data_IF_086156904150
#
_entry.id   IF_086156904150
#
_cell.length_a   1.000
_cell.length_b   1.000
_cell.length_c   1.000
_cell.angle_alpha   90.00
_cell.angle_beta   90.00
_cell.angle_gamma   90.00
#
_symmetry.space_group_name_H-M   'P 1'
#
loop_
_entity.id
_entity.type
_entity.pdbx_description
1 polymer ?
#
# COMPACT_ATOMS: atom_id res chain seq x y z
N UNK A 1 -7.78 -23.53 -7.55
CA UNK A 1 -9.18 -22.96 -7.42
C UNK A 1 -9.34 -21.87 -8.80
N UNK A 2 -8.28 -20.84 -8.65
CA UNK A 2 -7.96 -19.66 -9.84
C UNK A 2 -7.75 -21.01 -10.85
N UNK A 3 -7.46 -21.39 -11.11
CA UNK A 3 -6.75 -22.11 -12.61
C UNK A 3 -8.43 -22.47 -12.99
N UNK A 4 -9.23 -22.91 -11.94
CA UNK A 4 -10.59 -23.63 -12.78
C UNK A 4 -11.71 -22.47 -13.04
N UNK A 5 -11.57 -21.11 -12.44
CA UNK A 5 -12.17 -19.77 -12.62
C UNK A 5 -11.81 -19.28 -13.72
N UNK A 6 -10.25 -19.52 -14.30
CA UNK A 6 -9.96 -18.77 -15.49
C UNK A 6 -9.85 -19.68 -17.25
N UNK A 7 -10.12 -21.15 -16.50
CA UNK A 7 -10.13 -21.97 -17.58
C UNK A 7 -10.74 -21.93 -18.88
N UNK A 8 -11.44 -21.12 -18.88
CA UNK A 8 -12.23 -20.43 -20.77
C UNK A 8 -11.06 -18.77 -20.61
N UNK A 9 -10.14 -19.08 -19.95
CA UNK A 9 -9.98 -17.10 -20.09
C UNK A 9 -10.27 -16.66 -18.80
N UNK A 10 -10.19 -15.33 -19.50
CA UNK A 10 -10.58 -14.12 -18.91
C UNK A 10 -9.35 -13.60 -17.61
N UNK A 11 -9.50 -12.19 -17.40
CA UNK A 11 -8.45 -11.70 -16.16
C UNK A 11 -8.85 -11.64 -14.82
N UNK A 12 -7.53 -11.73 -13.99
CA UNK A 12 -8.23 -11.92 -12.46
C UNK A 12 -7.68 -10.40 -12.00
N UNK A 13 -7.95 -9.67 -10.93
CA UNK A 13 -7.52 -8.92 -10.12
C UNK A 13 -7.13 -9.56 -8.55
N UNK A 14 -5.61 -9.47 -7.95
CA UNK A 14 -5.77 -10.24 -6.09
C UNK A 14 -5.46 -8.82 -5.47
N UNK A 15 -5.92 -8.63 -4.89
CA UNK A 15 -5.94 -7.98 -3.77
C UNK A 15 -4.80 -8.11 -2.50
N UNK A 16 -4.22 -7.31 -2.35
CA UNK A 16 -3.55 -8.26 -0.88
C UNK A 16 -4.00 -6.84 -0.05
N UNK A 17 -3.81 -6.80 1.19
CA UNK A 17 -3.68 -5.73 2.28
C UNK A 17 -2.21 -5.41 2.27
N UNK A 18 -1.41 -6.08 2.49
CA UNK A 18 0.14 -5.83 2.50
C UNK A 18 1.24 -6.28 1.71
N UNK A 19 2.15 -5.55 1.25
CA UNK A 19 3.26 -5.51 0.56
C UNK A 19 3.70 -7.50 0.39
N UNK A 20 4.12 -7.72 1.46
CA UNK A 20 4.31 -8.79 1.96
C UNK A 20 3.43 -10.38 1.47
N UNK A 21 2.05 -9.93 1.83
CA UNK A 21 1.30 -10.82 1.05
C UNK A 21 1.39 -11.04 -0.49
N UNK A 22 1.27 -9.66 -0.50
CA UNK A 22 1.24 -9.72 -2.11
C UNK A 22 2.51 -10.50 -3.12
N UNK A 23 3.92 -10.00 -2.53
CA UNK A 23 4.88 -10.59 -3.02
C UNK A 23 5.10 -12.28 -2.72
N UNK A 24 4.19 -13.05 -1.51
CA UNK A 24 4.21 -14.20 -1.31
C UNK A 24 3.16 -14.87 -2.41
N UNK A 25 2.07 -14.46 -2.72
CA UNK A 25 0.93 -14.58 -3.55
C UNK A 25 1.27 -14.66 -5.27
N UNK A 26 2.57 -13.56 -5.16
CA UNK A 26 2.51 -13.09 -6.46
C UNK A 26 3.77 -14.51 -6.86
N UNK A 27 4.71 -14.63 -6.25
CA UNK A 27 5.61 -16.10 -6.14
C UNK A 27 4.28 -17.21 -6.26
N UNK A 28 3.71 -17.86 -5.72
CA UNK A 28 2.99 -19.05 -5.63
C UNK A 28 2.23 -19.07 -6.99
N UNK A 29 1.36 -17.67 -7.23
CA UNK A 29 1.16 -17.19 -8.62
C UNK A 29 1.41 -17.73 -9.86
N UNK A 30 3.26 -17.02 -9.74
CA UNK A 30 4.04 -17.07 -10.83
C UNK A 30 4.66 -18.65 -11.31
N UNK A 31 4.70 -19.68 -10.00
CA UNK A 31 4.70 -20.85 -10.12
C UNK A 31 4.11 -21.74 -10.86
N UNK A 32 2.50 -21.18 -10.81
CA UNK A 32 1.51 -22.13 -11.93
C UNK A 32 1.27 -21.30 -12.93
N UNK A 33 1.60 -19.77 -13.04
CA UNK A 33 0.51 -19.47 -14.38
C UNK A 33 1.83 -18.77 -14.83
N UNK A 34 3.03 -18.73 -14.85
CA UNK A 34 4.24 -17.76 -15.52
C UNK A 34 4.21 -16.77 -15.40
N UNK A 35 4.72 -16.20 -17.07
CA UNK A 35 4.50 -14.81 -17.67
C UNK A 35 3.05 -13.73 -17.42
N UNK A 36 2.05 -14.71 -16.88
CA UNK A 36 0.86 -14.08 -17.11
C UNK A 36 0.08 -13.24 -15.94
N UNK A 37 0.83 -13.56 -14.95
CA UNK A 37 1.43 -12.95 -13.40
C UNK A 37 2.06 -11.98 -13.08
N UNK A 38 1.67 -10.62 -13.06
CA UNK A 38 2.49 -9.17 -12.64
C UNK A 38 1.81 -8.79 -10.96
N UNK A 39 3.10 -8.13 -10.48
CA UNK A 39 2.63 -7.54 -9.35
C UNK A 39 2.78 -5.71 -9.56
N UNK A 40 2.10 -5.36 -8.74
CA UNK A 40 2.39 -3.68 -8.58
C UNK A 40 1.75 -3.69 -7.31
N UNK A 41 2.71 -2.64 -6.32
CA UNK A 41 2.77 -2.37 -4.79
C UNK A 41 3.53 -1.10 -5.02
N UNK A 42 3.06 0.16 -3.31
CA UNK A 42 4.35 0.96 -3.26
C UNK A 42 5.68 1.08 -3.22
N UNK A 43 6.32 -0.50 -3.19
CA UNK A 43 7.72 -0.70 -2.73
C UNK A 43 8.06 -0.83 -4.27
N UNK A 44 7.77 0.00 -5.24
CA UNK A 44 8.31 -0.09 -6.35
C UNK A 44 9.16 1.27 -6.75
N UNK A 45 10.30 1.33 -7.26
CA UNK A 45 10.72 3.15 -6.99
C UNK A 45 10.11 3.55 -8.38
N UNK A 46 10.05 5.22 -8.54
CA UNK A 46 8.85 6.10 -8.87
C UNK A 46 8.39 5.41 -10.32
N UNK A 47 9.66 5.22 -11.23
CA UNK A 47 9.97 4.79 -12.19
C UNK A 47 9.04 3.37 -12.86
N UNK A 48 9.81 2.40 -11.56
CA UNK A 48 9.29 0.91 -12.04
C UNK A 48 7.37 1.16 -12.24
N UNK A 49 7.25 1.96 -11.21
CA UNK A 49 5.78 1.72 -11.29
C UNK A 49 5.14 2.83 -11.70
N UNK A 50 5.72 3.61 -12.40
CA UNK A 50 4.76 4.26 -13.50
C UNK A 50 4.68 3.77 -14.82
N UNK A 51 5.55 2.59 -14.91
CA UNK A 51 5.83 1.54 -16.23
C UNK A 51 4.28 0.53 -16.19
N UNK A 52 4.48 -0.21 -14.36
CA UNK A 52 3.54 -0.90 -14.49
C UNK A 52 2.19 -0.33 -14.49
N UNK A 53 2.05 0.75 -14.09
CA UNK A 53 0.47 1.17 -13.95
C UNK A 53 0.42 2.18 -15.42
N UNK A 54 1.14 2.41 -16.28
CA UNK A 54 0.86 2.58 -17.62
C UNK A 54 0.52 0.80 -18.57
N UNK A 55 1.10 -0.24 -18.26
CA UNK A 55 1.06 -1.54 -18.81
C UNK A 55 -0.32 -1.81 -18.18
N UNK A 56 -0.65 -1.89 -16.54
CA UNK A 56 -2.09 -1.92 -16.40
C UNK A 56 -3.10 -1.13 -17.36
N UNK A 57 -3.30 0.51 -17.53
CA UNK A 57 -4.05 1.00 -17.90
C UNK A 57 -3.79 0.68 -19.54
N UNK A 58 -2.54 0.17 -20.18
CA UNK A 58 -2.75 -0.32 -21.51
C UNK A 58 -3.81 -1.80 -21.63
N UNK A 59 -3.64 -2.49 -20.68
CA UNK A 59 -4.30 -3.87 -20.42
C UNK A 59 -5.58 -4.03 -20.92
N UNK A 60 -5.79 -3.14 -19.38
CA UNK A 60 -7.39 -3.75 -18.43
C UNK A 60 -7.91 -2.17 -18.22
N UNK A 61 -7.44 -1.33 -19.26
CA UNK A 61 -8.13 0.19 -19.46
C UNK A 61 -9.30 0.16 -20.54
N UNK A 62 -10.52 1.21 -20.69
CA UNK A 62 -11.07 1.41 -21.53
C UNK A 62 -10.97 0.81 -23.13
N UNK A 63 -11.57 0.31 -24.17
CA UNK A 63 -11.28 -0.04 -25.23
C UNK A 63 -10.77 -1.66 -25.69
N UNK A 64 -10.89 -2.30 -26.67
CA UNK A 64 -11.04 -3.53 -27.60
C UNK A 64 -10.45 -4.72 -26.44
N UNK A 65 -9.35 -4.31 -25.97
CA UNK A 65 -9.10 -5.03 -24.49
C UNK A 65 -8.43 -6.23 -25.28
N UNK A 66 -7.34 -6.30 -26.40
CA UNK A 66 -6.77 -7.59 -27.21
C UNK A 66 -5.58 -8.17 -25.87
N UNK A 67 -4.95 -7.45 -24.76
CA UNK A 67 -3.76 -7.38 -24.26
C UNK A 67 -4.36 -8.35 -22.69
N UNK A 68 -5.21 -8.26 -22.32
CA UNK A 68 -5.92 -8.85 -21.26
C UNK A 68 -6.27 -10.09 -20.84
N UNK A 69 -6.60 -10.97 -22.14
CA UNK A 69 -6.81 -12.55 -21.74
C UNK A 69 -5.66 -13.09 -20.81
N UNK A 70 -6.55 -14.20 -20.21
CA UNK A 70 -5.12 -15.20 -18.95
C UNK A 70 -4.28 -14.08 -17.84
N UNK A 71 -4.66 -12.88 -17.82
CA UNK A 71 -3.44 -12.26 -17.26
C UNK A 71 -4.19 -11.95 -15.66
N UNK A 72 -3.00 -11.69 -14.89
CA UNK A 72 -3.46 -12.34 -13.11
C UNK A 72 -2.52 -10.57 -12.66
N UNK A 73 -3.16 -9.93 -11.90
CA UNK A 73 -2.87 -8.63 -11.31
C UNK A 73 -2.73 -9.23 -9.85
N UNK A 74 -1.55 -9.32 -9.30
CA UNK A 74 -1.64 -9.41 -7.98
C UNK A 74 -1.04 -8.22 -7.27
N UNK A 75 -1.98 -6.88 -6.47
CA UNK A 75 -1.67 -6.10 -6.33
C UNK A 75 -1.96 -5.61 -4.88
N UNK A 76 -1.10 -4.46 -4.05
CA UNK A 76 -1.91 -3.66 -2.66
C UNK A 76 -3.02 -2.94 -3.03
N UNK A 77 -3.09 -2.09 -2.30
CA UNK A 77 -4.08 -0.92 -2.34
C UNK A 77 -4.07 0.48 -3.69
N UNK A 78 -3.05 0.16 -4.14
CA UNK A 78 -2.15 0.93 -5.26
C UNK A 78 -3.22 0.79 -6.68
N UNK A 79 -3.57 -0.03 -6.84
CA UNK A 79 -4.42 -0.43 -7.69
C UNK A 79 -5.72 0.01 -7.46
N UNK A 80 -6.65 0.53 -6.37
CA UNK A 80 -7.34 1.16 -6.45
C UNK A 80 -7.32 2.49 -6.47
N UNK A 81 -6.12 3.20 -6.33
CA UNK A 81 -6.23 4.57 -6.27
C UNK A 81 -6.29 4.80 -7.64
N UNK A 82 -7.09 5.36 -8.67
CA UNK A 82 -7.07 6.29 -9.71
C UNK A 82 -6.63 5.77 -11.30
N UNK A 83 -6.79 4.47 -10.70
CA UNK A 83 -6.15 3.58 -12.53
C UNK A 83 -8.24 3.22 -12.67
N UNK A 84 -8.22 3.53 -13.92
CA UNK A 84 -9.31 2.96 -14.53
C UNK A 84 -9.60 1.71 -15.52
N UNK A 85 -9.17 0.65 -14.41
CA UNK A 85 -8.97 -0.93 -14.92
C UNK A 85 -10.11 -1.63 -14.39
N UNK A 86 -10.39 -2.73 -15.51
CA UNK A 86 -11.68 -3.60 -15.16
C UNK A 86 -10.99 -5.29 -15.39
N UNK A 87 -11.55 -5.92 -14.46
CA UNK A 87 -11.11 -7.51 -14.43
C UNK A 87 -12.37 -7.89 -14.77
N UNK A 88 -12.42 -9.77 -14.20
CA UNK A 88 -13.77 -10.40 -14.95
C UNK A 88 -14.01 -11.08 -13.61
N UNK A 89 -12.42 -11.54 -12.75
CA UNK A 89 -12.56 -11.85 -11.57
C UNK A 89 -12.14 -10.75 -10.31
N UNK A 90 -12.86 -10.52 -9.28
CA UNK A 90 -11.56 -10.02 -7.93
C UNK A 90 -11.31 -10.84 -6.75
N UNK A 91 -10.45 -11.17 -6.05
CA UNK A 91 -9.78 -11.81 -5.04
C UNK A 91 -9.52 -10.39 -4.26
N UNK A 92 -9.79 -10.87 -2.96
CA UNK A 92 -9.45 -9.57 -2.31
C UNK A 92 -9.40 -10.10 -0.59
N UNK A 93 -8.00 -9.55 -0.19
CA UNK A 93 -8.06 -9.63 1.47
C UNK A 93 -9.35 -9.26 2.12
N UNK A 94 -9.77 -9.79 3.11
CA UNK A 94 -11.02 -9.06 4.20
C UNK A 94 -10.80 -7.79 4.27
N UNK A 95 -11.02 -6.43 3.85
CA UNK A 95 -10.74 -5.18 4.14
C UNK A 95 -12.19 -4.41 4.11
N UNK A 96 -12.10 -3.27 5.37
CA UNK A 96 -13.43 -2.90 6.07
C UNK A 96 -14.36 -2.48 4.54
N UNK A 97 -15.31 -2.49 4.51
CA UNK A 97 -16.62 -2.56 3.73
C UNK A 97 -16.69 -1.69 2.36
N UNK A 98 -16.74 -0.90 2.88
CA UNK A 98 -15.75 0.80 1.91
C UNK A 98 -14.86 0.24 1.11
N UNK A 99 -13.80 -0.14 1.94
CA UNK A 99 -12.79 -0.41 1.18
C UNK A 99 -13.10 -1.86 0.13
N UNK A 100 -13.72 -2.43 0.72
CA UNK A 100 -13.99 -3.56 -0.60
C UNK A 100 -14.79 -3.00 -1.64
N UNK A 101 -16.01 -2.39 -1.37
CA UNK A 101 -16.97 -2.09 -2.38
C UNK A 101 -15.86 -0.98 -3.30
N UNK A 102 -15.01 -0.26 -2.76
CA UNK A 102 -13.95 0.76 -3.59
C UNK A 102 -13.60 -0.78 -4.78
N UNK A 103 -12.95 -1.62 -4.13
CA UNK A 103 -12.43 -2.89 -5.21
C UNK A 103 -13.06 -3.18 -5.92
N UNK A 104 -14.32 -3.48 -5.60
CA UNK A 104 -15.15 -3.70 -6.28
C UNK A 104 -15.74 -3.24 -7.51
N UNK A 105 -15.43 -1.70 -7.18
CA UNK A 105 -15.27 -0.61 -8.30
C UNK A 105 -14.41 -0.85 -9.53
N UNK A 106 -13.89 -1.98 -9.94
CA UNK A 106 -12.72 -2.60 -10.59
C UNK A 106 -13.57 -3.68 -11.53
N UNK A 107 -14.24 -4.76 -10.51
CA UNK A 107 -14.92 -5.64 -11.29
C UNK A 107 -16.32 -5.18 -12.07
N UNK A 108 -15.93 -5.40 -13.49
CA UNK A 108 -17.18 -5.73 -14.52
C UNK A 108 -17.13 -4.20 -14.53
N UNK A 109 -16.24 -3.18 -14.41
CA UNK A 109 -16.50 -2.27 -14.58
C UNK A 109 -16.39 -1.29 -16.09
N UNK A 110 -16.15 -2.14 -17.06
CA UNK A 110 -16.47 -1.31 -18.47
C UNK A 110 -17.35 -2.67 -19.12
N UNK A 111 -18.54 -2.17 -20.17
CA UNK A 111 -19.28 -2.90 -20.81
C UNK A 111 -18.46 -3.79 -21.92
N UNK A 112 -18.43 -4.97 -21.81
CA UNK A 112 -17.99 -5.76 -22.69
C UNK A 112 -17.87 -7.36 -22.80
N UNK A 113 -17.83 -7.87 -24.04
CA UNK A 113 -18.22 -9.74 -23.61
C UNK A 113 -16.89 -10.58 -22.17
N UNK A 114 -17.59 -11.30 -22.07
CA UNK A 114 -16.53 -12.10 -20.71
C UNK A 114 -16.83 -13.58 -20.84
N UNK A 115 -16.05 -14.05 -20.40
CA UNK A 115 -15.93 -15.81 -20.82
C UNK A 115 -17.15 -16.22 -20.02
N UNK A 116 -17.51 -17.70 -20.05
CA UNK A 116 -18.72 -17.58 -20.05
C UNK A 116 -19.14 -18.37 -18.46
N UNK A 117 -17.62 -18.51 -17.75
CA UNK A 117 -17.06 -18.76 -15.87
C UNK A 117 -17.77 -17.46 -15.99
N UNK A 118 -17.08 -16.34 -16.26
CA UNK A 118 -17.34 -15.12 -15.52
C UNK A 118 -17.97 -13.64 -15.99
N UNK A 119 -19.02 -14.46 -16.72
CA UNK A 119 -20.75 -13.56 -16.92
C UNK A 119 -21.18 -12.55 -16.06
N UNK A 120 -21.13 -13.42 -14.78
CA UNK A 120 -21.62 -13.16 -13.88
C UNK A 120 -20.25 -12.63 -12.39
N UNK A 121 -20.87 -10.91 -12.43
CA UNK A 121 -19.13 -10.47 -11.75
C UNK A 121 -19.56 -11.24 -10.14
N UNK A 122 -17.91 -11.42 -9.57
CA UNK A 122 -17.35 -12.41 -8.19
C UNK A 122 -16.32 -12.12 -7.72
N UNK A 123 -16.72 -11.49 -6.56
CA UNK A 123 -15.89 -11.34 -5.43
C UNK A 123 -15.48 -12.69 -4.57
N UNK A 124 -14.54 -12.89 -4.57
CA UNK A 124 -13.66 -13.77 -3.60
C UNK A 124 -12.80 -13.01 -2.76
N UNK A 125 -13.27 -13.42 -1.18
CA UNK A 125 -13.13 -12.76 -0.05
C UNK A 125 -11.93 -13.78 0.67
N UNK A 126 -10.84 -13.27 0.43
CA UNK A 126 -9.48 -14.15 1.62
C UNK A 126 -9.02 -13.68 2.62
N UNK A 127 -8.09 -14.14 3.19
CA UNK A 127 -7.61 -13.74 4.69
C UNK A 127 -8.17 -13.52 5.91
N UNK A 128 -9.03 -14.48 5.95
CA UNK A 128 -10.59 -14.13 6.97
C UNK A 128 -10.63 -15.85 6.94
N UNK A 129 -10.56 -16.87 8.37
CA UNK A 129 -11.92 -17.42 8.48
C UNK A 129 -12.75 -16.87 9.24
N UNK A 130 -13.86 -17.48 8.75
CA UNK A 130 -15.52 -17.20 9.02
C UNK A 130 -16.19 -18.19 9.89
N UNK A 131 -15.38 -19.10 10.39
CA UNK A 131 -16.13 -20.33 11.17
C UNK A 131 -16.49 -19.77 12.45
N UNK A 132 -16.57 -20.83 13.58
CA UNK A 132 -17.18 -20.95 14.94
C UNK A 132 -16.56 -19.39 15.43
N UNK A 133 -15.26 -19.36 15.53
CA UNK A 133 -14.29 -18.07 16.14
C UNK A 133 -13.63 -17.29 14.54
N UNK A 134 -13.78 -16.33 14.52
CA UNK A 134 -13.43 -15.73 13.19
C UNK A 134 -11.49 -15.56 13.98
N UNK A 135 -10.65 -15.67 12.44
CA UNK A 135 -9.86 -15.06 12.39
C UNK A 135 -9.79 -14.49 11.30
N UNK A 136 -8.53 -13.09 11.74
CA UNK A 136 -8.45 -12.59 10.51
C UNK A 136 -6.78 -12.65 10.61
N UNK A 137 -6.39 -12.36 9.23
CA UNK A 137 -4.80 -12.21 9.08
C UNK A 137 -4.30 -10.94 9.45
N UNK A 138 -3.11 -11.18 10.45
CA UNK A 138 -2.46 -10.28 11.47
C UNK A 138 -1.60 -9.24 10.65
N UNK A 139 -1.44 -9.16 9.47
CA UNK A 139 -1.20 -8.19 8.81
C UNK A 139 -2.47 -6.92 8.23
N UNK A 140 -3.50 -7.71 7.92
CA UNK A 140 -4.77 -7.08 8.00
C UNK A 140 -5.30 -6.27 8.83
N UNK A 141 -5.28 -7.00 10.06
CA UNK A 141 -5.51 -6.60 11.63
C UNK A 141 -4.74 -5.12 11.95
N UNK A 142 -3.08 -4.96 11.66
CA UNK A 142 -2.52 -3.53 11.99
C UNK A 142 -3.04 -2.83 10.89
N UNK A 143 -3.38 -3.09 9.77
CA UNK A 143 -3.62 -1.95 8.85
C UNK A 143 -4.90 -1.12 8.97
N UNK A 144 -5.97 -2.23 9.46
CA UNK A 144 -7.54 -2.01 9.48
C UNK A 144 -7.62 -1.81 10.70
N UNK A 145 -7.38 -2.36 11.38
CA UNK A 145 -7.74 -2.96 13.24
C UNK A 145 -8.51 -4.05 13.02
N UNK A 146 -8.85 -4.45 13.97
CA UNK A 146 -9.97 -5.92 14.22
C UNK A 146 -11.35 -5.22 14.23
N UNK A 147 -11.66 -4.71 14.63
CA UNK A 147 -12.96 -4.37 15.05
C UNK A 147 -13.72 -4.15 13.59
N UNK A 148 -13.66 -3.09 12.70
CA UNK A 148 -13.78 -2.82 11.04
C UNK A 148 -13.78 -4.18 10.17
N UNK A 149 -12.80 -5.23 10.48
CA UNK A 149 -12.61 -6.40 10.00
C UNK A 149 -13.59 -7.54 10.20
N UNK A 150 -13.82 -7.64 11.69
CA UNK A 150 -14.98 -8.44 12.00
C UNK A 150 -16.25 -8.56 11.50
N UNK A 151 -16.80 -6.87 11.78
CA UNK A 151 -18.08 -6.34 11.52
C UNK A 151 -18.38 -6.98 9.87
N UNK A 152 -17.03 -6.32 9.17
CA UNK A 152 -17.52 -6.85 7.34
C UNK A 152 -17.57 -8.36 7.38
N UNK A 153 -16.45 -9.26 8.11
CA UNK A 153 -16.92 -10.58 8.00
C UNK A 153 -18.33 -10.96 8.51
N UNK A 154 -18.96 -10.54 9.37
CA UNK A 154 -19.97 -10.69 10.01
C UNK A 154 -21.16 -10.59 8.74
N UNK A 155 -21.09 -9.40 8.30
CA UNK A 155 -21.93 -8.58 7.42
C UNK A 155 -21.78 -9.29 6.15
N UNK A 156 -20.73 -9.81 5.62
CA UNK A 156 -20.41 -10.58 4.61
C UNK A 156 -21.15 -12.21 4.89
N UNK A 157 -20.49 -12.88 5.94
CA UNK A 157 -21.20 -13.51 5.73
C UNK A 157 -22.73 -14.05 5.88
N UNK A 158 -23.54 -13.28 6.79
CA UNK A 158 -25.05 -12.98 6.48
C UNK A 158 -25.33 -13.51 5.06
N UNK A 159 -24.66 -12.27 4.47
CA UNK A 159 -25.10 -12.65 2.78
C UNK A 159 -24.88 -13.80 2.24
N UNK A 160 -24.05 -14.57 2.22
CA UNK A 160 -23.21 -15.61 1.92
C UNK A 160 -24.27 -16.92 2.47
N UNK A 161 -24.42 -16.97 3.52
CA UNK A 161 -25.43 -17.70 4.30
C UNK A 161 -27.18 -17.43 3.78
N UNK A 162 -27.56 -16.21 3.17
CA UNK A 162 -28.47 -15.98 3.01
C UNK A 162 -28.98 -16.25 1.39
N UNK A 163 -27.57 -16.51 0.95
CA UNK A 163 -27.62 -16.65 -0.90
C UNK A 163 -27.59 -15.45 -1.27
N UNK A 164 -27.89 -13.91 -1.04
CA UNK A 164 -28.07 -12.94 -1.44
C UNK A 164 -26.71 -12.09 -2.14
N UNK A 165 -26.85 -11.79 -3.64
CA UNK A 165 -26.35 -10.83 -3.66
C UNK A 165 -25.85 -9.48 -3.84
N UNK A 166 -25.02 -8.80 -3.32
CA UNK A 166 -24.85 -7.53 -3.27
C UNK A 166 -25.22 -6.94 -4.39
N UNK A 167 -26.29 -5.97 -4.43
CA UNK A 167 -26.90 -4.71 -5.31
C UNK A 167 -26.33 -3.60 -5.58
N UNK A 168 -25.63 -3.27 -6.16
CA UNK A 168 -25.04 -1.74 -6.48
C UNK A 168 -25.65 -0.95 -7.25
N UNK A 169 -25.76 0.73 -7.30
CA UNK A 169 -25.77 0.94 -6.10
C UNK A 169 -26.25 1.64 -4.58
N UNK A 170 -27.81 0.33 -4.76
CA UNK A 170 -28.32 0.52 -3.85
C UNK A 170 -27.71 -0.16 -1.98
N UNK A 171 -27.22 -0.90 -2.18
CA UNK A 171 -26.67 -1.61 -0.97
C UNK A 171 -25.60 -0.90 -0.24
N UNK A 172 -25.21 -0.18 -0.99
CA UNK A 172 -23.53 0.74 -0.52
C UNK A 172 -24.20 1.30 0.88
N UNK A 173 -25.07 2.27 0.91
CA UNK A 173 -25.20 3.23 1.99
C UNK A 173 -25.51 2.04 3.28
N UNK A 174 -26.42 1.21 3.02
CA UNK A 174 -26.58 0.40 4.14
C UNK A 174 -25.41 -0.23 4.47
N UNK A 175 -24.76 -0.92 4.12
CA UNK A 175 -23.57 -2.02 4.07
C UNK A 175 -22.30 -1.31 4.83
N UNK A 176 -22.21 0.13 4.76
CA UNK A 176 -21.26 0.95 5.36
C UNK A 176 -21.95 1.21 6.68
N UNK A 177 -22.84 1.70 6.60
CA UNK A 177 -24.05 2.61 7.86
C UNK A 177 -24.22 1.35 8.88
N UNK A 178 -24.51 -0.32 8.38
CA UNK A 178 -24.32 -1.06 9.68
C UNK A 178 -22.94 -1.83 9.86
N UNK A 179 -21.74 -1.18 9.11
CA UNK A 179 -20.50 -1.67 9.65
C UNK A 179 -19.64 -0.79 10.75
N UNK A 180 -20.37 0.35 10.32
CA UNK A 180 -19.89 1.59 11.00
C UNK A 180 -20.79 1.60 12.35
N UNK A 181 -21.80 1.50 12.34
CA UNK A 181 -22.85 1.80 13.40
C UNK A 181 -22.67 0.57 14.56
N UNK A 182 -23.10 0.87 15.83
CA UNK A 182 -22.77 0.38 16.62
C UNK A 182 -23.91 -0.66 16.26
N UNK A 183 -25.11 -1.52 16.03
CA UNK A 183 -26.14 -2.21 15.67
C UNK A 183 -25.00 -4.21 16.11
N UNK A 184 -25.41 -4.72 16.87
CA UNK A 184 -24.84 -6.30 16.70
C UNK A 184 -24.87 -6.86 15.65
N UNK A 185 -23.68 -7.11 15.52
CA UNK A 185 -23.55 -7.86 14.24
C UNK A 185 -22.62 -9.10 14.14
N UNK A 186 -23.22 -10.45 13.21
CA UNK A 186 -22.55 -11.75 12.96
C UNK A 186 -23.17 -12.89 14.31
N UNK A 187 -22.71 -14.11 14.46
CA UNK A 187 -23.10 -15.04 15.25
C UNK A 187 -23.29 -14.95 17.16
N UNK A 188 -23.62 -15.26 17.50
CA UNK A 188 -23.96 -15.14 19.31
C UNK A 188 -22.22 -15.34 19.71
N UNK A 189 -21.42 -16.29 19.08
CA UNK A 189 -20.29 -17.31 18.94
C UNK A 189 -18.93 -16.26 18.87
N UNK A 190 -19.41 -15.14 18.42
CA UNK A 190 -18.53 -13.99 18.04
C UNK A 190 -18.60 -12.88 19.18
N UNK A 191 -19.35 -12.48 19.79
CA UNK A 191 -19.58 -11.51 20.83
C UNK A 191 -18.23 -11.30 21.61
N UNK A 192 -17.65 -11.75 21.82
CA UNK A 192 -16.31 -11.97 23.06
C UNK A 192 -15.34 -11.31 21.76
N UNK A 193 -15.02 -12.02 20.34
CA UNK A 193 -13.91 -11.60 19.85
C UNK A 193 -14.26 -10.26 19.45
N UNK A 194 -15.82 -9.62 19.23
CA UNK A 194 -15.93 -8.33 18.34
C UNK A 194 -16.09 -7.47 19.84
N UNK A 195 -16.78 -7.73 20.73
CA UNK A 195 -16.11 -6.65 22.08
C UNK A 195 -14.71 -6.51 22.44
N UNK A 196 -13.57 -7.12 22.76
CA UNK A 196 -12.73 -7.34 22.41
C UNK A 196 -12.00 -6.39 21.41
N UNK A 197 -12.34 -6.47 20.17
CA UNK A 197 -12.06 -5.84 19.04
C UNK A 197 -12.25 -4.10 19.36
N UNK A 198 -13.58 -4.28 19.71
CA UNK A 198 -14.24 -2.52 19.59
C UNK A 198 -13.14 -1.81 21.00
N UNK A 199 -12.96 -2.87 21.73
CA UNK A 199 -12.85 -2.04 23.01
C UNK A 199 -10.83 -1.65 22.91
N UNK A 200 -10.47 -2.50 21.86
CA UNK A 200 -8.95 -1.95 21.37
C UNK A 200 -8.99 -0.84 20.37
N UNK A 201 -10.22 -1.08 19.78
CA UNK A 201 -10.37 0.11 18.36
C UNK A 201 -10.80 1.68 19.57
N UNK A 202 -11.46 1.93 20.17
CA UNK A 202 -11.51 2.87 21.15
C UNK A 202 -10.58 3.14 22.02
N UNK A 203 -10.11 2.49 22.44
CA UNK A 203 -8.15 2.68 23.08
C UNK A 203 -7.26 3.12 22.65
N UNK A 204 -7.34 2.87 20.90
CA UNK A 204 -6.33 3.35 19.96
C UNK A 204 -6.89 4.44 19.39
N UNK A 205 -8.44 4.84 19.48
CA UNK A 205 -8.62 6.08 18.80
C UNK A 205 -8.85 7.45 20.25
N UNK A 206 -8.96 6.72 21.00
CA UNK A 206 -8.41 7.37 22.42
C UNK A 206 -7.01 7.94 22.64
N UNK A 207 -5.91 6.97 22.22
CA UNK A 207 -4.38 7.56 22.22
C UNK A 207 -4.14 8.67 20.82
N UNK A 208 -4.84 7.92 19.83
CA UNK A 208 -4.62 8.69 18.65
C UNK A 208 -5.10 10.06 18.94
N UNK A 209 -6.37 10.47 19.27
CA UNK A 209 -6.82 11.61 19.67
C UNK A 209 -6.06 12.81 20.70
N UNK A 210 -5.06 11.87 21.93
CA UNK A 210 -4.49 12.60 22.36
C UNK A 210 -3.06 13.28 21.95
N UNK A 211 -2.76 12.54 21.29
CA UNK A 211 -1.79 12.46 20.10
C UNK A 211 -1.56 13.85 19.15
N UNK A 212 -2.70 13.64 18.69
CA UNK A 212 -3.13 14.52 17.48
C UNK A 212 -3.73 15.49 18.29
N UNK A 213 -3.52 16.14 19.72
CA UNK A 213 -4.10 17.38 20.17
C UNK A 213 -2.80 18.00 20.33
N UNK A 214 -1.12 17.22 20.41
CA UNK A 214 -0.09 17.67 20.15
C UNK A 214 0.61 18.75 18.97
N UNK A 215 -0.43 18.09 17.43
CA UNK A 215 -0.03 18.65 16.32
C UNK A 215 -1.03 19.51 15.43
N UNK A 216 -2.02 19.45 16.18
CA UNK A 216 -3.47 19.78 15.68
C UNK A 216 -3.31 21.61 15.97
N UNK A 217 -3.64 22.15 15.20
CA UNK A 217 -4.28 23.34 15.05
C UNK A 217 -5.48 23.67 16.28
N UNK A 218 -5.33 24.72 16.92
CA UNK A 218 -6.15 25.16 17.75
C UNK A 218 -7.39 25.57 16.86
N UNK A 219 -8.58 24.95 17.64
CA UNK A 219 -10.17 25.13 16.97
C UNK A 219 -10.50 26.49 16.88
N UNK A 220 -11.07 26.92 15.54
CA UNK A 220 -11.77 28.57 15.87
C UNK A 220 -12.27 29.28 16.72
N UNK A 221 -11.66 30.31 17.61
CA UNK A 221 -12.49 30.51 18.37
C UNK A 221 -12.67 32.45 18.00
N UNK A 222 -13.87 32.96 18.73
CA UNK A 222 -14.36 34.23 18.55
C UNK A 222 -13.36 34.80 18.71
N UNK A 223 -12.59 34.71 19.99
CA UNK A 223 -11.69 35.33 20.64
C UNK A 223 -10.02 34.97 20.58
N UNK A 224 -10.32 34.32 19.99
CA UNK A 224 -8.35 33.63 19.51
C UNK A 224 -8.45 34.42 18.31
N UNK A 225 -6.44 35.22 19.13
CA UNK A 225 -5.40 35.43 18.26
C UNK A 225 -5.12 34.50 17.15
N UNK A 226 -4.56 35.08 15.74
CA UNK A 226 -4.09 34.32 14.71
C UNK A 226 -2.77 33.76 15.32
N UNK A 227 -2.06 34.38 16.38
CA UNK A 227 -0.86 34.09 17.28
C UNK A 227 -0.79 32.84 17.99
N UNK A 228 -1.95 32.65 18.27
CA UNK A 228 -2.37 31.64 19.56
C UNK A 228 -2.44 30.48 18.65
N UNK A 229 -2.73 30.48 17.26
CA UNK A 229 -2.42 29.32 16.19
C UNK A 229 -1.33 28.87 16.14
N UNK A 230 0.14 29.66 16.20
CA UNK A 230 1.23 29.75 15.69
C UNK A 230 2.14 29.24 16.73
N UNK A 231 1.41 29.57 18.13
CA UNK A 231 2.16 29.20 19.33
C UNK A 231 2.29 27.74 20.08
N UNK A 232 0.98 26.68 19.97
CA UNK A 232 0.84 25.76 20.09
C UNK A 232 1.66 24.84 18.67
N UNK A 233 2.02 24.95 18.25
CA UNK A 233 2.17 24.26 16.61
C UNK A 233 4.17 24.06 16.91
N UNK A 234 4.58 24.46 17.45
CA UNK A 234 6.28 24.45 18.05
C UNK A 234 6.66 23.39 18.62
N UNK A 235 6.21 21.96 18.19
CA UNK A 235 7.51 21.31 17.74
C UNK A 235 9.03 21.88 16.75
N UNK A 236 9.88 22.47 16.90
CA UNK A 236 10.51 22.47 16.35
C UNK A 236 10.73 22.20 14.74
N UNK A 237 9.83 23.10 13.35
CA UNK A 237 9.93 21.97 12.09
C UNK A 237 11.35 22.18 11.85
N UNK A 238 12.24 22.22 12.17
CA UNK A 238 13.84 22.33 11.41
C UNK A 238 14.42 21.63 12.51
N UNK A 239 13.94 20.83 13.61
CA UNK A 239 14.69 19.46 14.46
C UNK A 239 13.70 18.10 14.22
N UNK A 240 13.79 17.62 13.64
CA UNK A 240 13.88 15.87 13.53
C UNK A 240 12.24 15.28 12.52
N UNK A 241 12.47 14.87 11.50
CA UNK A 241 11.59 13.54 10.87
C UNK A 241 10.57 13.05 11.44
N UNK A 242 10.11 13.39 12.91
CA UNK A 242 9.45 12.56 13.85
C UNK A 242 8.08 13.59 14.21
N UNK A 243 7.79 15.17 13.10
CA UNK A 243 6.97 16.27 13.22
C UNK A 243 6.21 15.74 12.34
N UNK A 244 6.59 15.51 10.86
CA UNK A 244 6.10 15.64 9.59
C UNK A 244 5.98 13.73 8.76
N UNK A 245 6.43 12.81 9.75
CA UNK A 245 5.65 11.64 9.57
C UNK A 245 4.69 11.19 10.46
N UNK A 246 4.13 11.86 11.12
CA UNK A 246 3.21 11.50 12.44
C UNK A 246 1.68 12.14 11.37
N UNK A 247 1.73 12.92 10.92
CA UNK A 247 0.61 13.93 9.98
C UNK A 247 0.37 13.37 8.55
N UNK A 248 1.42 12.49 7.44
CA UNK A 248 1.14 12.51 6.49
C UNK A 248 1.03 11.09 5.97
N UNK A 249 1.24 10.31 6.18
CA UNK A 249 0.51 8.59 5.65
C UNK A 249 0.46 7.61 6.66
N UNK A 250 -0.96 6.84 7.30
CA UNK A 250 -1.16 6.35 7.91
C UNK A 250 -0.50 4.64 8.58
N UNK A 251 0.92 4.32 8.03
CA UNK A 251 1.76 3.32 7.87
C UNK A 251 3.36 3.66 8.77
N UNK A 252 3.47 5.35 8.34
CA UNK A 252 4.57 6.09 9.47
C UNK A 252 5.98 5.61 8.58
N UNK A 253 6.09 5.45 6.96
CA UNK A 253 6.88 4.75 6.33
C UNK A 253 7.49 6.37 5.97
N UNK A 254 9.03 6.01 5.02
CA UNK A 254 9.53 7.44 4.53
C UNK A 254 10.42 7.11 3.35
N UNK A 255 10.47 8.06 2.93
CA UNK A 255 10.95 7.73 1.02
C UNK A 255 12.16 7.82 0.97
N UNK A 256 13.03 6.81 0.55
CA UNK A 256 14.37 7.04 -0.27
C UNK A 256 14.77 6.77 -1.88
N UNK A 257 15.86 7.53 -1.66
CA UNK A 257 15.99 7.69 -3.34
C UNK A 257 17.08 6.18 -3.51
N UNK A 258 16.69 5.60 -4.10
CA UNK A 258 17.24 4.14 -4.36
C UNK A 258 18.74 4.15 -5.50
N UNK A 259 19.71 4.29 -4.80
CA UNK A 259 20.95 4.34 -6.10
C UNK A 259 22.06 2.89 -5.95
N UNK A 260 22.63 2.54 -6.83
CA UNK A 260 23.54 1.42 -6.97
C UNK A 260 24.92 2.24 -6.62
N UNK A 261 26.04 1.02 -6.10
CA UNK A 261 27.48 1.25 -6.09
C UNK A 261 28.11 0.48 -7.14
N UNK A 262 28.33 1.92 -8.37
CA UNK A 262 29.38 2.20 -9.64
C UNK A 262 31.06 1.70 -9.41
N UNK A 263 31.61 1.17 -9.61
CA UNK A 263 32.95 1.24 -9.89
C UNK A 263 33.79 2.83 -9.55
N UNK A 264 33.57 3.70 -9.72
CA UNK A 264 33.52 5.46 -9.71
C UNK A 264 32.46 6.03 -8.90
N UNK A 265 31.77 5.46 -7.90
CA UNK A 265 30.99 6.24 -6.79
C UNK A 265 29.59 5.84 -7.30
N UNK A 266 28.43 6.51 -7.13
CA UNK A 266 27.36 5.96 -7.42
C UNK A 266 26.60 6.38 -8.63
N UNK A 267 25.87 5.07 -9.01
CA UNK A 267 25.04 5.03 -10.40
C UNK A 267 23.43 4.98 -10.13
N UNK A 268 22.43 5.14 -11.03
CA UNK A 268 21.21 5.03 -11.09
C UNK A 268 20.98 3.29 -11.48
N UNK A 269 20.14 3.34 -11.05
CA UNK A 269 20.15 1.16 -10.99
C UNK A 269 20.14 0.86 -12.09
N UNK A 270 21.04 0.05 -12.69
CA UNK A 270 21.34 -0.45 -13.82
C UNK A 270 20.25 -0.83 -14.51
N UNK A 271 18.83 -1.60 -14.29
CA UNK A 271 18.01 -2.21 -15.13
C UNK A 271 17.28 -0.64 -16.10
N UNK A 272 17.63 0.06 -15.26
CA UNK A 272 17.09 1.68 -15.83
C UNK A 272 17.78 2.33 -16.90
N UNK A 273 18.97 1.58 -17.06
CA UNK A 273 19.93 1.99 -18.63
C UNK A 273 21.02 2.57 -18.81
N UNK A 274 21.19 3.49 -17.65
CA UNK A 274 22.35 4.05 -17.08
C UNK A 274 22.62 4.22 -16.05
N UNK A 275 24.19 3.40 -16.74
CA UNK A 275 24.99 2.82 -15.78
C UNK A 275 26.58 4.15 -14.90
N UNK A 276 26.27 5.27 -16.06
CA UNK A 276 27.09 6.35 -15.31
C UNK A 276 27.42 6.46 -14.52
N UNK A 277 28.15 7.21 -13.50
CA UNK A 277 28.80 7.42 -12.65
C UNK A 277 28.26 9.10 -11.90
N UNK A 278 27.43 8.88 -10.56
CA UNK A 278 27.26 10.42 -10.39
C UNK A 278 27.98 11.53 -10.04
N UNK A 279 27.95 12.64 -10.81
CA UNK A 279 28.14 13.87 -9.64
C UNK A 279 27.70 14.19 -8.51
N UNK A 280 28.66 14.08 -7.60
CA UNK A 280 27.68 14.24 -6.02
C UNK A 280 28.28 15.69 -5.16
N UNK A 281 29.22 16.48 -6.28
CA UNK A 281 30.44 17.31 -5.94
C UNK A 281 29.43 18.61 -6.63
N UNK A 282 28.23 18.39 -7.47
CA UNK A 282 27.58 20.01 -7.80
C UNK A 282 26.16 19.57 -7.60
N UNK A 283 25.24 20.35 -7.95
CA UNK A 283 24.20 20.11 -7.90
C UNK A 283 23.39 19.42 -9.64
N UNK A 284 22.82 18.55 -9.61
CA UNK A 284 22.26 17.46 -10.41
C UNK A 284 21.64 18.64 -11.26
N UNK A 285 21.73 18.36 -12.35
CA UNK A 285 21.02 18.90 -13.61
C UNK A 285 19.60 18.87 -13.71
N UNK A 286 18.67 19.61 -14.20
CA UNK A 286 17.29 19.40 -14.10
C UNK A 286 16.55 17.68 -14.83
N UNK A 287 17.35 17.51 -15.71
CA UNK A 287 17.27 16.13 -16.41
C UNK A 287 17.73 15.20 -15.47
N UNK A 288 18.64 15.09 -14.71
CA UNK A 288 19.12 14.09 -13.54
C UNK A 288 18.30 14.04 -12.43
N UNK A 289 17.90 15.23 -11.90
CA UNK A 289 16.95 15.46 -10.71
C UNK A 289 15.78 15.16 -10.88
N UNK A 290 15.04 15.03 -12.08
CA UNK A 290 14.08 13.75 -12.75
C UNK A 290 14.12 12.50 -12.95
N UNK A 291 15.49 12.11 -13.18
CA UNK A 291 16.06 10.38 -13.21
C UNK A 291 15.80 9.98 -11.57
N UNK A 292 16.77 10.86 -10.86
CA UNK A 292 16.99 10.60 -9.79
C UNK A 292 15.72 10.83 -8.29
N UNK A 293 14.85 11.44 -9.19
CA UNK A 293 12.80 11.34 -8.43
C UNK A 293 12.30 10.27 -8.60
N UNK A 294 12.89 9.75 -9.90
CA UNK A 294 12.23 8.53 -10.78
C UNK A 294 12.77 7.10 -9.78
N UNK A 295 13.78 7.15 -9.10
CA UNK A 295 14.43 6.19 -8.36
C UNK A 295 13.69 6.33 -6.45
N UNK A 296 12.90 7.47 -6.30
CA UNK A 296 12.28 7.32 -5.11
C UNK A 296 11.15 5.98 -4.63
N UNK A 297 11.60 5.10 -3.51
CA UNK A 297 11.23 4.12 -3.03
C UNK A 297 10.73 4.50 -1.70
N UNK A 298 9.46 3.75 -1.27
CA UNK A 298 8.83 3.73 -0.02
C UNK A 298 9.36 2.52 0.81
N UNK A 299 10.25 3.19 1.97
CA UNK A 299 10.39 2.17 2.84
C UNK A 299 9.23 1.89 3.83
N UNK A 300 8.95 0.88 4.74
CA UNK A 300 7.83 0.41 5.48
C UNK A 300 8.21 1.05 6.37
N UNK A 301 7.31 1.48 7.68
CA UNK A 301 7.56 2.50 8.88
C UNK A 301 7.97 1.75 10.23
N UNK A 302 7.30 0.53 10.33
CA UNK A 302 7.83 -0.84 11.03
C UNK A 302 9.42 -0.61 11.57
N UNK A 303 10.24 -0.41 10.21
CA UNK A 303 11.65 -0.64 10.51
C UNK A 303 11.93 0.99 11.52
N UNK A 304 11.24 1.82 11.48
CA UNK A 304 11.29 2.84 12.53
C UNK A 304 10.29 2.70 13.63
N UNK A 305 9.73 1.89 13.82
CA UNK A 305 9.07 1.91 15.16
C UNK A 305 9.95 2.27 16.87
N UNK A 306 10.66 1.42 16.41
CA UNK A 306 12.01 1.48 17.55
C UNK A 306 13.22 2.63 17.36
N UNK A 307 12.77 3.34 18.43
CA UNK A 307 13.85 4.88 18.78
C UNK A 307 15.32 4.37 18.19
N UNK A 308 15.73 3.56 18.94
CA UNK A 308 17.23 3.14 18.43
C UNK A 308 17.61 2.68 17.07
N UNK A 309 16.45 1.84 16.95
CA UNK A 309 16.29 1.51 14.79
C UNK A 309 16.29 2.69 14.22
N UNK A 310 15.68 3.85 14.02
CA UNK A 310 15.27 5.26 13.57
C UNK A 310 16.16 5.65 13.66
N UNK A 311 17.04 5.82 14.68
CA UNK A 311 18.64 6.67 14.60
C UNK A 311 18.77 6.37 14.23
N UNK A 312 19.61 4.24 14.39
CA UNK A 312 20.34 3.70 13.68
C UNK A 312 20.19 3.99 11.87
N UNK A 313 19.42 3.71 11.46
CA UNK A 313 18.83 3.69 10.14
C UNK A 313 19.33 5.47 9.54
N UNK A 314 18.76 6.43 10.08
CA UNK A 314 18.69 7.75 9.76
C UNK A 314 20.61 7.93 9.77
N UNK A 315 21.26 7.42 10.51
CA UNK A 315 22.75 7.70 10.86
C UNK A 315 23.44 7.01 9.51
N UNK A 316 22.98 5.79 9.41
CA UNK A 316 23.69 4.91 8.01
C UNK A 316 23.67 5.60 6.64
N UNK A 317 22.00 5.94 6.52
CA UNK A 317 21.41 7.08 5.00
C UNK A 317 22.03 8.14 5.03
N UNK A 318 22.21 8.69 6.20
CA UNK A 318 23.49 10.47 6.17
C UNK A 318 24.55 10.31 5.52
N UNK A 319 25.25 8.97 5.47
CA UNK A 319 26.57 8.77 5.48
C UNK A 319 26.53 9.38 3.71
N UNK A 320 25.53 9.04 3.15
CA UNK A 320 25.41 9.19 1.29
C UNK A 320 25.06 10.51 1.31
N UNK A 321 25.40 11.76 2.60
CA UNK A 321 24.57 13.07 2.31
C UNK A 321 26.02 13.76 1.40
N UNK A 322 25.02 14.34 0.74
CA UNK A 322 25.60 15.12 -0.53
C UNK A 322 25.19 16.44 -0.46
N UNK A 323 26.34 17.72 -0.12
CA UNK A 323 25.85 19.19 0.19
C UNK A 323 25.23 20.04 -0.60
N UNK A 324 25.70 19.64 -1.99
CA UNK A 324 25.82 20.52 -3.47
C UNK A 324 23.98 20.11 -3.68
N UNK A 325 23.75 18.83 -3.53
CA UNK A 325 22.38 18.18 -3.87
C UNK A 325 21.21 19.09 -2.95
N UNK A 326 21.43 19.15 -2.23
CA UNK A 326 20.55 19.78 -1.02
C UNK A 326 20.21 21.31 -0.99
N UNK A 327 21.09 21.67 -2.50
CA UNK A 327 20.36 23.60 -2.98
C UNK A 327 19.62 22.75 -4.40
N UNK A 328 19.57 21.56 -5.14
CA UNK A 328 18.04 21.08 -5.62
C UNK A 328 16.42 20.95 -5.29
N UNK A 329 15.88 21.75 -5.61
CA UNK A 329 14.91 21.97 -5.32
C UNK A 329 14.01 20.43 -5.15
N UNK A 330 14.39 19.42 -5.61
CA UNK A 330 13.60 18.36 -6.01
C UNK A 330 14.48 17.06 -4.99
N UNK A 331 15.50 17.10 -4.64
CA UNK A 331 16.82 16.34 -4.13
C UNK A 331 16.94 16.91 -2.61
N UNK A 332 17.06 18.41 -2.71
CA UNK A 332 16.92 18.55 -1.12
C UNK A 332 16.23 17.91 0.01
N UNK A 333 16.73 17.72 1.04
CA UNK A 333 15.69 16.93 2.25
C UNK A 333 15.91 15.17 1.75
N UNK A 334 16.36 14.95 0.56
CA UNK A 334 15.93 13.73 0.29
C UNK A 334 16.98 12.65 0.97
N UNK A 335 16.96 11.66 1.34
CA UNK A 335 18.41 10.79 2.03
C UNK A 335 18.46 9.07 0.95
N UNK A 336 19.37 9.05 0.82
CA UNK A 336 19.84 7.66 -0.26
C UNK A 336 20.22 6.86 0.15
N UNK A 337 19.78 5.90 -0.45
CA UNK A 337 19.52 4.29 -0.15
C UNK A 337 21.00 3.64 -1.21
N UNK A 338 21.68 3.24 -0.83
CA UNK A 338 23.00 2.73 -1.59
C UNK A 338 22.65 0.94 -1.50
N UNK A 339 22.47 0.80 -2.85
CA UNK A 339 22.53 -0.90 -3.15
C UNK A 339 23.95 -1.24 -3.80
N UNK A 340 24.41 -2.39 -3.36
CA UNK A 340 26.00 -2.88 -4.53
C UNK A 340 25.37 -3.49 -5.50
N UNK A 341 25.90 -3.80 -6.17
CA UNK A 341 25.98 -4.59 -8.11
C UNK A 341 24.93 -5.66 -8.04
N UNK A 342 24.45 -6.34 -6.93
CA UNK A 342 23.03 -7.84 -7.20
C UNK A 342 22.25 -7.07 -5.95
N UNK A 343 22.10 -5.92 -5.92
CA UNK A 343 20.89 -4.84 -5.30
C UNK A 343 20.43 -5.39 -3.89
N UNK A 344 21.48 -5.37 -3.41
CA UNK A 344 21.32 -5.86 -1.70
C UNK A 344 21.88 -4.55 -1.10
N UNK A 345 21.35 -4.16 -0.16
CA UNK A 345 21.95 -3.37 1.17
C UNK A 345 21.47 -3.21 2.58
N UNK A 346 21.65 -2.38 3.00
CA UNK A 346 21.22 -2.06 4.56
C UNK A 346 20.69 -1.01 4.92
N UNK A 347 19.81 -1.23 6.03
CA UNK A 347 19.15 0.47 6.98
C UNK A 347 19.22 -0.10 8.09
N UNK A 348 20.32 0.55 8.99
CA UNK A 348 21.00 -0.22 9.93
C UNK A 348 20.64 -1.41 10.35
N UNK A 349 19.87 -2.23 11.13
CA UNK A 349 20.16 -3.42 11.17
C UNK A 349 19.50 -4.35 10.36
N UNK A 350 18.57 -3.60 9.19
CA UNK A 350 17.62 -4.29 8.50
C UNK A 350 18.35 -4.87 7.20
N UNK A 351 18.72 -6.16 6.87
CA UNK A 351 19.14 -6.22 5.23
C UNK A 351 17.32 -5.60 3.85
N UNK A 352 18.21 -5.47 3.37
CA UNK A 352 17.37 -4.35 2.24
C UNK A 352 17.61 -5.57 0.91
N UNK A 353 16.58 -5.47 0.32
CA UNK A 353 17.60 -5.37 -1.67
C UNK A 353 16.20 -4.97 -2.40
N UNK A 354 16.52 -5.02 -3.69
CA UNK A 354 15.55 -4.46 -4.84
C UNK A 354 15.81 -5.27 -5.67
N UNK A 355 14.33 -5.26 -6.53
CA UNK A 355 14.06 -5.96 -7.70
C UNK A 355 13.31 -5.70 -8.34
N UNK A 356 13.50 -5.15 -9.59
CA UNK A 356 12.22 -4.64 -10.87
C UNK A 356 11.12 -5.56 -10.44
N UNK A 357 11.07 -6.55 -10.69
CA UNK A 357 9.76 -7.53 -10.47
C UNK A 357 9.47 -7.58 -9.28
N UNK A 358 9.89 -7.52 -8.34
CA UNK A 358 9.18 -7.80 -6.46
C UNK A 358 9.39 -6.23 -5.76
N UNK A 359 9.98 -5.53 -6.02
CA UNK A 359 10.42 -3.93 -5.55
C UNK A 359 11.31 -4.34 -4.03
N UNK A 360 11.15 -3.43 -3.27
CA UNK A 360 11.75 -3.51 -2.02
C UNK A 360 11.68 -4.86 -1.32
N UNK A 361 12.38 -4.99 -1.19
CA UNK A 361 12.06 -6.12 0.27
C UNK A 361 13.10 -5.60 1.44
N UNK A 362 12.44 -5.64 2.35
CA UNK A 362 13.01 -5.08 3.56
C UNK A 362 13.01 -6.29 4.89
N UNK A 363 14.07 -7.28 5.68
CA UNK A 363 13.67 -8.08 5.80
C UNK A 363 13.83 -8.27 7.70
N UNK A 364 13.56 -8.62 8.30
CA UNK A 364 13.43 -8.43 9.42
C UNK A 364 14.82 -9.36 10.02
N UNK A 365 15.72 -8.82 10.73
CA UNK A 365 17.05 -9.44 11.48
C UNK A 365 16.67 -9.83 12.64
#
# INVERSE_FOLDING_TARGET
RLSAELAEGGCALVVCNTVTRARTRYVALRERFGDRVSLTHSRFIARDRASKDADLVHAFGPGPGGARDGRIVVSTQVAEQSLDIDFDLLISDLAPVDVLLQRVGRLHRHDRPRPGGLARARLIVTGADVGVRPQVDGGSMKVYGGHLLLRTAALLRELVEAGRPIRLPADVPLLVDRCYGDEPLGPAAWVDEMAAARQEAVDLAAETARNAGSFALAAPSPRGSVLGWRLRSVGDATDGTQGAAQVREPDGGFEVVLLERAEDGLALPAHLGDARALRTDMPPSPAMSRALAGCLVRVPGWVTTRPSDAAAIFDDLNVNYFPAWQKDPVMGGQVILVLDADGNGHLGRFPVSYDPTLGLEVLYA
#
